data_IF_056932573984
#
_entry.id   IF_056932573984
#
_cell.length_a   1.000
_cell.length_b   1.000
_cell.length_c   1.000
_cell.angle_alpha   90.00
_cell.angle_beta   90.00
_cell.angle_gamma   90.00
#
_symmetry.space_group_name_H-M   'P 1'
#
loop_
_entity.id
_entity.type
_entity.pdbx_description
1 polymer ?
#
# COMPACT_ATOMS: atom_id res chain seq x y z
N UNK A 1 45.09 -33.75 0.31
CA UNK A 1 44.24 -32.70 0.52
C UNK A 1 43.40 -32.94 -0.63
N UNK A 2 41.97 -32.84 0.34
CA UNK A 2 41.01 -33.50 -0.83
C UNK A 2 40.37 -32.21 -1.53
N UNK A 3 40.41 -31.52 -2.73
CA UNK A 3 39.88 -30.35 -3.06
C UNK A 3 38.16 -30.64 -2.44
N UNK A 4 38.05 -29.32 -2.15
CA UNK A 4 35.99 -29.22 -1.87
C UNK A 4 35.67 -29.42 -3.36
N UNK A 5 34.87 -30.58 -3.51
CA UNK A 5 34.35 -30.46 -4.79
C UNK A 5 33.59 -29.38 -5.43
N UNK A 6 34.42 -28.84 -6.42
CA UNK A 6 33.42 -27.60 -6.90
C UNK A 6 32.16 -27.57 -7.50
N UNK A 7 30.90 -26.83 -7.00
CA UNK A 7 29.76 -26.74 -6.92
C UNK A 7 29.66 -27.24 -8.40
N UNK A 8 29.48 -28.18 -9.04
CA UNK A 8 29.51 -28.33 -10.57
C UNK A 8 27.70 -27.81 -10.63
N UNK A 9 27.86 -26.46 -11.62
CA UNK A 9 26.55 -25.83 -12.13
C UNK A 9 26.22 -26.19 -13.45
N UNK A 10 26.19 -28.33 -12.88
CA UNK A 10 25.31 -28.77 -13.84
C UNK A 10 23.45 -28.45 -14.02
N UNK A 11 23.26 -28.31 -15.26
CA UNK A 11 21.72 -27.56 -15.15
C UNK A 11 21.44 -29.44 -13.98
N UNK A 12 20.16 -28.91 -13.24
CA UNK A 12 19.58 -30.43 -12.97
C UNK A 12 18.77 -30.78 -13.96
N UNK A 13 18.27 -31.97 -13.82
CA UNK A 13 17.08 -32.44 -14.57
C UNK A 13 15.68 -31.81 -14.35
N UNK A 14 14.62 -31.80 -15.25
CA UNK A 14 13.75 -30.51 -15.21
C UNK A 14 13.11 -30.97 -14.61
N UNK A 15 12.87 -32.01 -13.54
CA UNK A 15 11.86 -32.53 -12.42
C UNK A 15 12.52 -33.02 -11.44
N UNK A 16 13.79 -32.20 -11.52
CA UNK A 16 14.71 -32.94 -10.00
C UNK A 16 13.63 -31.60 -8.83
N UNK A 17 13.78 -32.68 -7.77
CA UNK A 17 13.01 -32.36 -6.31
C UNK A 17 13.80 -32.41 -5.57
N UNK A 18 15.26 -31.48 -5.31
CA UNK A 18 16.22 -31.22 -4.44
C UNK A 18 15.30 -30.25 -3.66
N UNK A 19 16.17 -30.00 -2.37
CA UNK A 19 15.36 -29.01 -1.72
C UNK A 19 15.38 -27.89 -2.25
N UNK A 20 17.06 -27.66 -3.35
CA UNK A 20 16.85 -26.02 -4.21
C UNK A 20 16.19 -25.89 -5.22
N UNK A 21 15.92 -27.07 -5.87
CA UNK A 21 14.73 -26.67 -7.10
C UNK A 21 13.49 -26.94 -6.99
N UNK A 22 13.08 -27.98 -5.82
CA UNK A 22 11.98 -27.52 -5.07
C UNK A 22 11.63 -25.99 -4.55
N UNK A 23 12.35 -25.59 -3.88
CA UNK A 23 12.45 -24.07 -3.17
C UNK A 23 12.08 -23.06 -4.63
N UNK A 24 12.82 -23.28 -5.70
CA UNK A 24 13.14 -22.10 -6.53
C UNK A 24 11.19 -22.60 -7.28
N UNK A 25 10.96 -23.71 -7.33
CA UNK A 25 9.42 -24.00 -7.92
C UNK A 25 8.66 -23.16 -7.32
N UNK A 26 8.64 -23.61 -6.02
CA UNK A 26 7.75 -23.19 -5.38
C UNK A 26 7.56 -21.63 -4.72
N UNK A 27 8.55 -20.81 -4.84
CA UNK A 27 9.05 -19.43 -4.42
C UNK A 27 8.44 -19.30 -5.64
N UNK A 28 8.53 -19.84 -6.64
CA UNK A 28 8.17 -19.61 -8.25
C UNK A 28 6.45 -19.04 -8.26
N UNK A 29 5.92 -19.76 -7.32
CA UNK A 29 4.24 -19.87 -7.71
C UNK A 29 4.56 -18.14 -6.83
N UNK A 30 3.21 -17.55 -7.18
CA UNK A 30 2.56 -15.86 -6.62
C UNK A 30 1.88 -16.70 -5.21
N UNK A 31 2.31 -16.39 -4.16
CA UNK A 31 2.27 -16.55 -2.82
C UNK A 31 0.56 -15.32 -2.94
N UNK A 32 -0.14 -16.44 -2.59
CA UNK A 32 -1.49 -15.79 -2.04
C UNK A 32 -1.31 -14.39 -1.25
N UNK A 33 -0.81 -13.25 -1.59
CA UNK A 33 -0.45 -12.27 -0.13
C UNK A 33 -2.16 -11.40 -0.49
N UNK A 34 -2.02 -10.92 0.74
CA UNK A 34 -3.42 -10.09 0.73
C UNK A 34 -2.84 -8.35 -0.34
N UNK A 35 -1.78 -8.49 -0.67
CA UNK A 35 -1.35 -7.39 -1.72
C UNK A 35 -1.14 -7.85 -2.83
N UNK A 36 -2.12 -9.42 -3.58
CA UNK A 36 -1.46 -9.55 -4.93
C UNK A 36 -3.26 -9.22 -5.35
N UNK A 37 -2.87 -8.39 -6.62
CA UNK A 37 -4.06 -7.90 -7.11
C UNK A 37 -5.78 -8.69 -7.62
N UNK A 38 -6.96 -8.36 -7.15
CA UNK A 38 -7.77 -9.17 -7.59
C UNK A 38 -8.57 -8.72 -8.33
N UNK A 39 -9.68 -9.38 -9.27
CA UNK A 39 -10.50 -8.83 -10.03
C UNK A 39 -11.85 -8.50 -9.75
N UNK A 40 -11.62 -9.30 -8.40
CA UNK A 40 -12.84 -8.49 -7.51
C UNK A 40 -12.91 -7.16 -7.08
N UNK A 41 -12.22 -6.93 -6.85
CA UNK A 41 -11.78 -5.83 -5.71
C UNK A 41 -11.53 -4.33 -6.69
N UNK A 42 -12.62 -3.38 -6.17
CA UNK A 42 -12.23 -2.47 -6.58
C UNK A 42 -12.17 -1.14 -5.67
N UNK A 43 -11.32 -0.12 -5.66
CA UNK A 43 -11.10 1.41 -5.32
C UNK A 43 -12.31 2.34 -5.44
N UNK A 44 -12.91 3.32 -4.44
CA UNK A 44 -13.82 3.87 -4.74
C UNK A 44 -13.31 4.61 -5.74
N UNK A 45 -14.31 5.46 -6.25
CA UNK A 45 -13.93 6.26 -6.93
C UNK A 45 -15.47 7.39 -6.85
N UNK A 46 -15.14 8.76 -7.69
CA UNK A 46 -15.94 9.43 -7.90
C UNK A 46 -15.73 10.05 -9.37
N UNK A 47 -16.94 10.59 -9.53
CA UNK A 47 -16.98 10.97 -10.98
C UNK A 47 -18.16 12.30 -10.67
N UNK A 48 -18.05 12.94 -11.54
CA UNK A 48 -18.93 14.60 -11.57
C UNK A 48 -19.96 14.18 -12.41
N UNK A 49 -21.29 14.22 -12.36
CA UNK A 49 -22.60 13.95 -12.85
C UNK A 49 -22.71 14.87 -13.51
N UNK A 50 -22.52 16.19 -12.88
CA UNK A 50 -23.34 17.59 -13.48
C UNK A 50 -22.50 18.59 -13.00
N UNK A 51 -21.62 19.95 -13.81
CA UNK A 51 -21.39 21.02 -13.45
C UNK A 51 -22.19 22.15 -13.12
N UNK A 52 -22.17 22.50 -11.74
CA UNK A 52 -23.40 23.48 -11.17
C UNK A 52 -22.30 24.82 -11.89
N UNK A 53 -20.80 25.44 -11.85
CA UNK A 53 -20.50 26.63 -11.74
C UNK A 53 -19.08 26.61 -12.53
N UNK A 54 -18.90 27.27 -13.46
CA UNK A 54 -17.86 27.08 -14.09
C UNK A 54 -16.96 28.99 -13.82
N UNK A 55 -15.76 28.78 -14.23
CA UNK A 55 -14.65 29.94 -13.52
C UNK A 55 -13.42 30.38 -14.03
N UNK A 56 -13.32 31.69 -14.80
CA UNK A 56 -11.78 31.74 -15.17
C UNK A 56 -10.55 31.48 -14.30
N UNK A 57 -9.93 30.39 -14.34
CA UNK A 57 -8.60 30.53 -13.36
C UNK A 57 -7.59 30.35 -13.84
N UNK A 58 -6.61 31.68 -14.17
CA UNK A 58 -5.45 31.16 -14.90
C UNK A 58 -6.02 31.65 -16.23
N UNK A 59 -6.97 32.25 -16.68
CA UNK A 59 -7.15 32.45 -17.90
C UNK A 59 -8.07 31.17 -18.80
N UNK A 60 -8.26 29.81 -18.26
CA UNK A 60 -8.71 28.89 -18.62
C UNK A 60 -10.20 28.97 -17.74
N UNK A 61 -11.47 28.54 -18.36
CA UNK A 61 -12.51 28.04 -17.94
C UNK A 61 -12.54 26.60 -17.28
N UNK A 62 -12.87 26.41 -15.91
CA UNK A 62 -12.71 25.58 -15.30
C UNK A 62 -14.27 24.74 -14.03
N UNK A 63 -14.25 24.04 -14.28
CA UNK A 63 -15.43 24.16 -13.45
C UNK A 63 -14.97 24.40 -11.96
N UNK A 64 -15.73 25.10 -11.01
CA UNK A 64 -15.48 25.73 -9.69
C UNK A 64 -16.56 24.88 -8.93
N UNK A 65 -17.61 24.32 -9.36
CA UNK A 65 -18.98 23.58 -8.19
C UNK A 65 -19.50 22.23 -9.23
N UNK A 66 -19.75 21.07 -8.79
CA UNK A 66 -19.94 19.72 -8.99
C UNK A 66 -20.66 19.49 -8.55
N UNK A 67 -21.83 18.74 -9.06
CA UNK A 67 -22.52 17.85 -8.21
C UNK A 67 -21.69 16.31 -8.61
N UNK A 68 -21.39 15.64 -7.75
CA UNK A 68 -20.57 14.21 -8.12
C UNK A 68 -21.57 12.66 -7.18
N UNK A 69 -21.48 11.60 -8.24
CA UNK A 69 -21.79 10.60 -7.87
C UNK A 69 -20.05 10.13 -7.28
N UNK A 70 -20.46 8.78 -6.58
CA UNK A 70 -19.89 8.10 -5.54
C UNK A 70 -19.91 6.38 -5.51
N UNK A 71 -19.00 5.82 -5.95
CA UNK A 71 -19.19 4.98 -6.18
C UNK A 71 -18.31 4.18 -4.82
N UNK A 72 -18.63 3.40 -4.01
CA UNK A 72 -18.17 2.65 -2.67
C UNK A 72 -17.05 2.04 -3.61
N UNK A 73 -16.14 1.89 -2.62
CA UNK A 73 -15.16 1.13 -3.12
C UNK A 73 -15.40 -0.42 -2.18
N UNK A 74 -15.30 -1.89 -2.83
CA UNK A 74 -15.64 -3.49 -2.60
C UNK A 74 -14.39 -4.19 -2.58
N UNK A 75 -13.86 -4.30 -1.85
CA UNK A 75 -12.63 -5.44 -0.79
C UNK A 75 -13.31 -6.84 -0.83
N UNK A 76 -13.00 -8.10 -1.31
CA UNK A 76 -13.26 -9.23 -1.03
C UNK A 76 -12.42 -9.71 0.07
N UNK A 77 -13.45 -10.97 0.76
CA UNK A 77 -12.99 -11.51 1.84
C UNK A 77 -11.07 -11.79 2.55
N UNK A 78 -10.45 -11.78 0.91
CA UNK A 78 -9.37 -11.49 0.92
C UNK A 78 -8.18 -10.62 1.14
N UNK A 79 -8.79 -9.69 0.64
CA UNK A 79 -8.05 -7.83 1.17
C UNK A 79 -8.69 -7.72 2.29
N UNK A 80 -9.68 -7.91 3.06
CA UNK A 80 -10.34 -7.22 4.33
C UNK A 80 -9.48 -7.53 5.06
N UNK A 81 -9.08 -6.38 5.88
CA UNK A 81 -8.32 -6.14 6.89
C UNK A 81 -8.78 -6.81 7.82
N UNK A 82 -7.97 -7.69 8.51
CA UNK A 82 -8.91 -8.40 9.73
C UNK A 82 -9.01 -7.25 11.16
N UNK A 83 -9.66 -8.03 11.64
CA UNK A 83 -10.47 -7.08 12.76
C UNK A 83 -8.73 -6.84 13.27
N UNK A 84 -8.72 -5.89 14.29
CA UNK A 84 -8.02 -5.22 14.96
C UNK A 84 -7.64 -6.17 16.14
N UNK A 85 -6.54 -6.85 16.02
CA UNK A 85 -6.43 -7.74 17.00
C UNK A 85 -6.15 -7.18 18.65
N UNK A 86 -7.34 -7.60 19.33
CA UNK A 86 -7.44 -7.07 20.62
C UNK A 86 -6.18 -7.17 21.56
N UNK A 87 -5.39 -8.29 21.40
CA UNK A 87 -4.67 -8.89 22.24
C UNK A 87 -3.60 -7.75 22.30
N UNK A 88 -3.01 -7.34 21.31
CA UNK A 88 -1.86 -6.32 21.39
C UNK A 88 -2.06 -4.35 20.89
N UNK A 89 -3.31 -4.11 20.49
CA UNK A 89 -3.75 -3.08 20.51
C UNK A 89 -4.36 -2.52 21.44
N UNK A 90 -4.11 -1.88 22.30
CA UNK A 90 -4.87 -0.75 23.08
C UNK A 90 -5.42 0.44 22.63
N UNK A 91 -6.82 0.70 22.69
CA UNK A 91 -7.43 1.91 22.13
C UNK A 91 -7.10 2.99 23.47
N UNK A 92 -5.79 3.66 22.92
CA UNK A 92 -5.77 5.08 23.94
C UNK A 92 -6.50 5.95 23.90
N UNK A 93 -7.88 6.32 24.46
CA UNK A 93 -8.71 6.85 24.61
C UNK A 93 -8.48 8.14 25.34
N UNK A 94 -7.60 8.25 25.52
CA UNK A 94 -7.10 9.75 26.56
C UNK A 94 -5.40 9.84 26.23
N UNK A 95 -4.53 10.24 25.23
CA UNK A 95 -3.45 10.34 25.13
C UNK A 95 -2.74 11.46 26.33
N UNK A 96 -3.35 11.68 26.94
CA UNK A 96 -2.93 12.38 28.21
C UNK A 96 -3.18 14.09 27.94
N UNK A 97 -2.62 14.94 28.60
CA UNK A 97 -2.91 16.34 28.09
C UNK A 97 -1.80 16.25 27.14
N UNK A 98 -2.48 17.28 26.24
CA UNK A 98 -1.77 18.12 24.71
C UNK A 98 0.01 18.29 25.43
N UNK A 99 0.92 17.87 24.53
CA UNK A 99 2.28 18.21 24.63
C UNK A 99 2.05 19.58 25.05
N UNK A 100 2.77 20.00 25.91
CA UNK A 100 2.72 21.30 26.66
C UNK A 100 3.31 22.46 25.82
N UNK A 101 2.77 23.71 25.14
CA UNK A 101 3.40 24.50 24.60
C UNK A 101 4.75 24.55 24.31
N UNK A 102 5.94 24.45 23.63
CA UNK A 102 6.96 24.64 23.73
C UNK A 102 7.32 25.95 23.12
N UNK A 103 7.58 26.64 23.45
CA UNK A 103 7.50 28.36 22.60
C UNK A 103 8.81 28.28 22.00
N UNK A 104 8.71 28.23 21.08
CA UNK A 104 9.76 28.55 19.99
C UNK A 104 10.40 29.68 20.18
N UNK A 105 11.62 29.66 21.04
CA UNK A 105 11.95 31.24 20.87
C UNK A 105 13.31 31.20 20.05
N UNK A 106 12.70 31.97 18.68
CA UNK A 106 13.37 32.63 17.49
C UNK A 106 13.16 31.60 16.37
N UNK A 107 12.51 32.06 15.55
CA UNK A 107 12.70 31.86 14.01
C UNK A 107 14.73 32.27 13.45
N UNK A 108 14.86 30.85 13.16
CA UNK A 108 16.56 30.89 12.96
C UNK A 108 16.07 32.42 11.52
N UNK A 109 16.81 32.99 11.71
CA UNK A 109 17.28 33.70 10.22
C UNK A 109 18.47 33.24 9.02
N UNK A 110 17.70 32.69 8.32
CA UNK A 110 18.42 32.50 7.18
C UNK A 110 19.16 33.46 6.49
N UNK A 111 20.88 34.04 7.34
CA UNK A 111 21.53 34.85 7.13
C UNK A 111 22.46 33.92 5.31
N UNK A 112 21.72 34.10 4.28
CA UNK A 112 23.00 33.65 3.51
C UNK A 112 22.29 33.59 2.28
#
# INVERSE_FOLDING_TARGET
MQKPASYQRSPHAQDCDCSVCWSRREMAKPAPSRSTPCALCRPAYARPIRTLQMGCVGGTWKPLLSDWTVEPAFICEKHTPPDRPAKWWSVIYDSGKPTPYVPIHEPFELVG
#
